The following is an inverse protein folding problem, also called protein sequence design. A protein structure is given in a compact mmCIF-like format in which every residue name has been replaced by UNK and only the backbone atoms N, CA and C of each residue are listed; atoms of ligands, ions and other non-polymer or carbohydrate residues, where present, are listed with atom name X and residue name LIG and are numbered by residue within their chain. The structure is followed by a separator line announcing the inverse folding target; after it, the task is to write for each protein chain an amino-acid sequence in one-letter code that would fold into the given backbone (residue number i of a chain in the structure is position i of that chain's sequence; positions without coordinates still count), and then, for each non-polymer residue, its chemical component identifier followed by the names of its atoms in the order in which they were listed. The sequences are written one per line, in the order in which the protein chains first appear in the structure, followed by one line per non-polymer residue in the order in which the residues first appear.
data_IF_110739564624
#
_entry.id   IF_110739564624
#
_cell.length_a   1.000
_cell.length_b   1.000
_cell.length_c   1.000
_cell.angle_alpha   90.00
_cell.angle_beta   90.00
_cell.angle_gamma   90.00
#
_symmetry.space_group_name_H-M   'P 1'
#
loop_
_entity.id
_entity.type
_entity.pdbx_description
1 polymer ?
#
# COMPACT_ATOMS: atom_id res chain seq x y z
N UNK A 1 19.26 -6.97 -9.52
CA UNK A 1 18.67 -7.40 -8.55
C UNK A 1 18.36 -8.83 -9.08
N UNK A 2 18.51 -9.76 -8.05
CA UNK A 2 17.33 -10.79 -8.37
C UNK A 2 16.31 -10.81 -8.40
N UNK A 3 14.74 -12.06 -9.21
CA UNK A 3 13.68 -11.91 -8.63
C UNK A 3 13.08 -11.95 -7.27
N UNK A 4 13.99 -12.62 -6.66
CA UNK A 4 13.82 -13.20 -5.32
C UNK A 4 14.13 -11.69 -4.20
N UNK A 5 15.41 -11.28 -4.46
CA UNK A 5 15.96 -9.59 -3.86
C UNK A 5 14.25 -8.59 -3.75
N UNK A 6 13.93 -8.74 -5.50
CA UNK A 6 12.80 -7.87 -5.85
C UNK A 6 12.02 -8.01 -4.48
N UNK A 7 11.35 -8.94 -4.83
CA UNK A 7 10.24 -9.69 -3.87
C UNK A 7 10.39 -9.30 -2.44
N UNK A 8 11.58 -9.27 -2.15
CA UNK A 8 11.76 -9.33 -0.68
C UNK A 8 11.80 -7.51 -0.49
N UNK A 9 11.99 -6.80 -1.28
CA UNK A 9 12.60 -5.37 -0.91
C UNK A 9 10.90 -4.97 -0.78
N UNK A 10 10.05 -5.40 -1.84
CA UNK A 10 8.88 -5.10 -2.07
C UNK A 10 7.98 -5.20 -0.83
N UNK A 11 8.11 -6.91 -0.47
CA UNK A 11 7.42 -7.01 0.78
C UNK A 11 7.84 -6.41 1.90
N UNK A 12 9.02 -5.92 1.94
CA UNK A 12 9.53 -5.02 2.68
C UNK A 12 9.29 -3.39 2.93
N UNK A 13 8.33 -3.20 2.07
CA UNK A 13 8.17 -1.53 1.53
C UNK A 13 6.84 -2.11 2.00
N UNK A 14 5.81 -3.01 1.61
CA UNK A 14 4.57 -3.41 2.00
C UNK A 14 4.34 -3.33 3.39
N UNK A 15 5.56 -3.58 4.30
CA UNK A 15 5.27 -3.40 5.90
C UNK A 15 4.32 -2.02 6.26
N UNK A 16 5.10 -1.22 5.79
CA UNK A 16 4.50 0.28 6.20
C UNK A 16 3.04 0.47 5.53
N UNK A 17 2.53 0.02 4.14
CA UNK A 17 1.51 -0.08 3.47
C UNK A 17 0.23 -0.80 4.71
N UNK A 18 0.70 -2.01 5.39
CA UNK A 18 0.24 -2.73 6.35
C UNK A 18 -0.13 -1.77 7.81
N UNK A 19 1.16 -1.65 8.33
CA UNK A 19 0.63 -0.69 9.59
C UNK A 19 -0.52 0.88 9.29
N UNK A 20 -0.04 1.31 8.13
CA UNK A 20 -1.23 2.38 7.26
C UNK A 20 -2.43 2.11 7.38
N UNK A 21 -2.62 0.56 6.60
CA UNK A 21 -3.85 0.04 6.73
C UNK A 21 -4.49 -0.33 7.40
N UNK A 22 -3.73 -0.75 8.64
CA UNK A 22 -4.49 -1.29 10.10
C UNK A 22 -4.27 0.30 11.13
N UNK A 23 -4.00 1.35 10.72
CA UNK A 23 -4.31 2.61 11.29
C UNK A 23 -5.53 2.91 10.82
N UNK A 24 -5.46 3.29 9.45
CA UNK A 24 -6.89 3.62 9.02
C UNK A 24 -7.89 3.15 9.51
N UNK A 25 -7.90 1.84 8.94
CA UNK A 25 -9.14 0.38 9.52
C UNK A 25 -9.73 0.79 10.99
N UNK A 26 -9.13 1.65 11.62
CA UNK A 26 -9.61 1.04 13.18
C UNK A 26 -9.48 2.89 13.80
N UNK A 27 -9.07 4.00 12.96
CA UNK A 27 -9.70 5.04 13.22
C UNK A 27 -10.95 5.91 13.43
N UNK A 28 -11.38 6.41 14.28
CA UNK A 28 -12.98 7.00 14.56
C UNK A 28 -13.49 8.00 13.12
N UNK A 29 -12.44 8.01 12.39
CA UNK A 29 -12.76 8.87 11.09
C UNK A 29 -12.73 7.60 9.74
N UNK A 30 -12.42 6.18 10.16
CA UNK A 30 -13.67 5.51 8.81
C UNK A 30 -14.18 5.17 9.12
N UNK A 31 -14.90 5.11 10.27
CA UNK A 31 -16.39 4.88 10.47
C UNK A 31 -17.63 6.13 10.21
N UNK A 32 -17.14 7.33 9.93
CA UNK A 32 -17.64 8.18 9.13
C UNK A 32 -17.51 9.08 7.67
N UNK A 33 -15.80 8.34 7.02
CA UNK A 33 -15.88 8.70 5.93
C UNK A 33 -15.95 7.29 4.97
N UNK A 34 -16.46 7.31 3.81
CA UNK A 34 -16.57 6.38 3.09
C UNK A 34 -15.22 6.09 2.01
N UNK A 35 -14.24 7.57 1.70
CA UNK A 35 -14.00 7.36 0.75
C UNK A 35 -12.40 7.44 1.85
N UNK A 36 -12.00 7.49 2.76
CA UNK A 36 -11.18 6.77 3.65
C UNK A 36 -11.33 5.54 4.02
N UNK A 37 -12.65 4.33 3.74
CA UNK A 37 -13.04 3.08 3.92
C UNK A 37 -12.48 2.45 2.78
N UNK A 38 -13.00 3.07 1.46
CA UNK A 38 -12.11 2.86 0.27
C UNK A 38 -10.53 2.99 0.06
N UNK A 39 -9.60 3.34 0.65
CA UNK A 39 -8.06 3.66 0.59
C UNK A 39 -7.71 1.92 1.71
N UNK A 40 -8.72 1.99 2.83
CA UNK A 40 -7.67 0.89 4.17
C UNK A 40 -8.15 -0.68 3.38
N UNK A 41 -9.43 -0.69 2.10
CA UNK A 41 -10.13 -1.55 1.74
C UNK A 41 -8.92 -1.85 0.35
N UNK A 42 -8.55 -1.09 -0.38
CA UNK A 42 -7.82 -0.94 -1.90
C UNK A 42 -6.14 -1.63 -1.34
N UNK A 43 -6.00 -1.11 -0.42
CA UNK A 43 -4.33 -1.68 1.00
C UNK A 43 -4.40 -2.78 0.72
N UNK A 44 -6.09 -3.15 1.46
CA UNK A 44 -5.65 -4.92 2.04
C UNK A 44 -5.76 -5.56 0.58
N UNK A 45 -6.86 -5.13 -0.16
CA UNK A 45 -6.88 -5.68 -1.51
C UNK A 45 -5.84 -6.64 -2.54
N UNK A 46 -4.65 -5.07 -2.31
CA UNK A 46 -3.39 -5.42 -2.96
C UNK A 46 -2.73 -6.26 -2.09
N UNK A 47 -2.30 -5.96 -0.95
CA UNK A 47 -1.68 -7.25 0.02
C UNK A 47 -2.00 -8.31 0.01
N UNK A 48 -3.38 -8.11 0.15
CA UNK A 48 -4.03 -10.20 0.03
C UNK A 48 -3.78 -11.53 -1.50
N UNK A 49 -3.89 -10.48 -2.12
CA UNK A 49 -3.23 -10.50 -3.56
C UNK A 49 -2.10 -11.09 -3.99
N UNK A 50 -0.69 -10.72 -3.06
CA UNK A 50 0.25 -11.24 -3.26
C UNK A 50 0.51 -12.24 -1.51
N UNK A 51 -0.08 -12.44 -1.20
CA UNK A 51 0.02 -13.26 0.08
C UNK A 51 -0.02 -14.82 -0.46
N UNK A 52 -0.59 -15.26 -1.42
CA UNK A 52 -0.34 -16.43 -2.14
C UNK A 52 1.00 -16.79 -2.60
N UNK A 53 0.99 -15.88 -3.83
CA UNK A 53 2.59 -15.91 -4.27
C UNK A 53 3.83 -16.17 -3.47
N UNK A 54 3.36 -15.05 -1.81
CA UNK A 54 4.69 -15.00 -1.14
C UNK A 54 4.77 -16.41 -0.09
N UNK A 55 3.46 -17.03 -0.04
CA UNK A 55 3.66 -18.24 0.96
C UNK A 55 4.05 -19.31 0.02
N UNK A 56 3.75 -19.25 -1.06
CA UNK A 56 4.69 -20.34 -2.18
C UNK A 56 6.17 -19.90 -2.26
N UNK A 57 6.77 -18.96 -1.86
CA UNK A 57 8.09 -18.88 -2.16
C UNK A 57 8.08 -18.28 -3.56
N UNK A 58 7.14 -17.92 -4.90
CA UNK A 58 7.54 -17.67 -6.10
C UNK A 58 7.59 -16.36 -6.15
N UNK A 59 8.60 -15.64 -6.34
CA UNK A 59 9.23 -14.68 -6.78
C UNK A 59 8.46 -14.02 -8.10
N UNK A 60 8.30 -14.81 -9.34
CA UNK A 60 8.19 -14.16 -10.52
C UNK A 60 6.11 -14.16 -10.58
N UNK A 61 6.22 -15.48 -9.97
CA UNK A 61 4.26 -15.15 -9.43
C UNK A 61 3.67 -13.47 -8.80
N UNK A 62 4.43 -13.43 -7.58
CA UNK A 62 4.75 -12.34 -6.87
C UNK A 62 4.66 -11.09 -7.95
N UNK A 63 5.80 -10.69 -8.14
CA UNK A 63 6.46 -9.50 -8.76
C UNK A 63 5.13 -9.41 -10.15
N UNK A 64 5.21 -10.41 -10.57
CA UNK A 64 3.41 -10.35 -11.78
C UNK A 64 2.18 -10.00 -11.07
N UNK A 65 2.08 -9.99 -10.17
CA UNK A 65 1.36 -9.89 -9.45
C UNK A 65 0.97 -8.15 -9.01
N UNK A 66 1.93 -8.14 -8.14
CA UNK A 66 1.94 -6.70 -7.67
C UNK A 66 2.24 -5.31 -8.83
N UNK A 67 3.21 -6.09 -10.20
CA UNK A 67 2.81 -5.06 -11.18
C UNK A 67 1.39 -4.73 -11.67
N UNK A 68 0.73 -6.17 -11.74
CA UNK A 68 -0.79 -5.98 -12.19
C UNK A 68 -1.49 -5.18 -11.93
N UNK A 69 -1.46 -5.21 -10.12
CA UNK A 69 -2.16 -4.36 -9.47
C UNK A 69 -1.68 -2.89 -9.03
N UNK A 70 -0.72 -2.35 -9.77
CA UNK A 70 0.06 -1.55 -9.27
C UNK A 70 -0.86 0.18 -9.10
N UNK A 71 -0.96 0.20 -10.65
CA UNK A 71 -1.97 1.67 -10.66
C UNK A 71 -3.74 1.31 -9.15
N UNK A 72 -3.64 0.30 -9.19
CA UNK A 72 -5.06 0.57 -7.50
C UNK A 72 -3.85 0.61 -6.73
N UNK A 73 -2.82 0.79 -6.28
CA UNK A 73 -2.16 0.76 -5.35
C UNK A 73 -1.60 2.39 -5.27
N UNK A 74 -1.74 3.05 -6.59
CA UNK A 74 -1.32 4.50 -7.02
C UNK A 74 -2.59 4.80 -6.49
N UNK A 75 -3.64 4.43 -7.24
CA UNK A 75 -4.44 5.54 -6.96
C UNK A 75 -5.11 5.42 -5.30
N UNK A 76 -5.13 4.79 -4.62
CA UNK A 76 -5.20 4.71 -3.10
C UNK A 76 -4.50 5.42 -2.59
N UNK A 77 -3.59 5.45 -3.03
CA UNK A 77 -2.61 6.71 -2.42
C UNK A 77 -2.90 8.24 -2.74
N UNK A 78 -3.37 7.99 -4.00
CA UNK A 78 -3.50 9.62 -4.60
C UNK A 78 -4.85 9.68 -3.63
N UNK A 79 -6.16 9.34 -3.68
CA UNK A 79 -6.91 9.40 -3.03
C UNK A 79 -7.01 9.90 -1.75
N UNK A 80 -5.88 8.88 -0.73
CA UNK A 80 -5.61 9.12 0.77
C UNK A 80 -4.71 10.90 1.00
N UNK A 81 -4.07 11.12 -0.07
CA UNK A 81 -3.49 12.19 -0.20
C UNK A 81 -4.57 13.27 -0.25
N UNK A 82 -5.32 13.42 -1.07
CA UNK A 82 -6.33 14.41 -1.40
C UNK A 82 -7.05 14.53 -0.70
N UNK A 83 -7.84 13.46 0.18
CA UNK A 83 -9.03 13.81 1.63
C UNK A 83 -8.34 13.86 2.48
N UNK A 84 -6.85 13.34 2.90
CA UNK A 84 -6.14 13.42 4.64
C UNK A 84 -6.44 14.69 4.79
N UNK A 85 -6.09 15.58 4.49
CA UNK A 85 -6.44 16.95 4.72
C UNK A 85 -7.46 17.58 5.54
N UNK A 86 -8.50 17.26 5.09
CA UNK A 86 -9.99 17.03 5.26
C UNK A 86 -10.84 16.77 6.23
N UNK A 87 -10.24 15.19 6.24
CA UNK A 87 -10.46 14.01 7.31
C UNK A 87 -9.89 14.42 9.00
N UNK A 88 -8.76 14.93 8.73
CA UNK A 88 -7.73 15.16 10.28
C UNK A 88 -6.57 16.06 10.11
N UNK A 89 -6.54 16.82 10.96
CA UNK A 89 -5.17 17.47 10.89
C UNK A 89 -4.02 17.02 11.61
N UNK A 90 -4.48 15.50 12.56
CA UNK A 90 -3.77 15.02 13.69
C UNK A 90 -1.96 14.77 12.76
N UNK A 91 -1.25 14.59 13.53
CA UNK A 91 0.09 14.10 13.31
C UNK A 91 -0.33 12.83 12.61
N UNK A 92 -0.18 11.85 13.05
CA UNK A 92 -1.46 10.53 12.85
C UNK A 92 -0.87 10.24 11.63
N UNK A 93 -2.33 11.11 11.17
CA UNK A 93 -2.66 10.85 9.41
C UNK A 93 -1.96 11.43 8.94
N UNK A 94 -0.90 12.61 9.13
CA UNK A 94 -0.32 13.45 7.95
C UNK A 94 1.45 12.42 7.82
N UNK A 95 1.88 11.41 8.98
CA UNK A 95 2.72 10.94 8.84
C UNK A 95 2.32 9.83 8.37
N UNK A 96 1.20 9.19 8.68
CA UNK A 96 0.29 8.29 7.84
C UNK A 96 0.09 7.95 6.24
N UNK A 97 -0.05 9.36 5.62
CA UNK A 97 -0.19 9.99 4.37
C UNK A 97 1.28 9.40 3.62
N UNK A 98 2.45 10.56 5.00
CA UNK A 98 3.92 10.46 3.73
C UNK A 98 4.94 9.26 4.05
N UNK A 99 4.27 8.43 4.72
CA UNK A 99 4.74 7.02 4.80
C UNK A 99 3.81 6.02 3.59
N UNK A 100 2.99 6.37 3.44
CA UNK A 100 2.10 5.78 2.00
C UNK A 100 2.31 6.17 0.86
N UNK A 101 3.11 7.39 0.52
CA UNK A 101 3.44 8.19 -0.52
C UNK A 101 4.71 7.41 -0.83
N UNK A 102 5.33 7.58 0.56
CA UNK A 102 6.97 7.26 0.23
C UNK A 102 7.10 5.69 -0.16
N UNK A 103 6.26 4.60 0.13
CA UNK A 103 6.51 2.99 0.47
C UNK A 103 5.60 3.29 -1.33
N UNK A 104 4.85 3.64 -1.69
CA UNK A 104 4.15 3.67 -2.51
C UNK A 104 5.34 3.92 -4.04
N UNK A 105 5.75 4.88 -3.76
CA UNK A 105 6.49 5.65 -4.80
C UNK A 105 8.07 4.88 -4.93
N UNK A 106 8.65 4.43 -4.10
CA UNK A 106 9.89 2.82 -3.82
C UNK A 106 9.35 1.92 -4.48
N UNK A 107 8.45 1.30 -3.98
CA UNK A 107 7.68 -0.28 -4.77
C UNK A 107 7.68 0.31 -5.84
N UNK A 108 7.23 1.25 -6.38
CA UNK A 108 6.82 1.27 -7.96
C UNK A 108 8.07 1.56 -9.18
N UNK A 109 9.09 2.73 -8.32
CA UNK A 109 10.54 2.46 -9.18
C UNK A 109 10.68 1.26 -9.04
N UNK A 110 10.66 0.03 -7.44
CA UNK A 110 11.31 -1.04 -8.00
C UNK A 110 10.61 -1.84 -8.62
N UNK A 111 9.51 -1.98 -9.30
CA UNK A 111 8.95 -2.86 -10.05
C UNK A 111 9.24 -2.36 -10.97
N UNK A 112 9.15 -1.08 -11.86
CA UNK A 112 9.33 -0.41 -12.71
C UNK A 112 10.79 -0.69 -13.75
N UNK A 113 11.80 -0.77 -12.92
CA UNK A 113 13.53 -1.36 -12.80
C UNK A 113 13.56 -2.53 -12.96
N UNK A 114 12.76 -3.12 -12.38
CA UNK A 114 12.79 -4.85 -12.57
C UNK A 114 12.64 -5.15 -13.84
#
# INVERSE_FOLDING_TARGET
MTPVECMQRVDALLSHVWMIRTFLKHSEEAEEDEELCEVHRALYDYMHALGGPLAANNPEAYLKQARKKLSKLRRANELFQEIQPEISSHTNFQMAAQSLQTAVRELAELLESA
#
